data_IF_535695094547
#
_entry.id   IF_535695094547
#
_cell.length_a   1.000
_cell.length_b   1.000
_cell.length_c   1.000
_cell.angle_alpha   90.00
_cell.angle_beta   90.00
_cell.angle_gamma   90.00
#
_symmetry.space_group_name_H-M   'P 1'
#
loop_
_entity.id
_entity.type
_entity.pdbx_description
1 polymer ?
#
# COMPACT_ATOMS: atom_id res chain seq x y z
N UNK A 1 -26.14 -12.35 -28.16
CA UNK A 1 -24.55 -12.34 -28.41
C UNK A 1 -23.66 -11.28 -28.17
N UNK A 2 -24.13 -10.26 -28.19
CA UNK A 2 -23.04 -9.01 -27.93
C UNK A 2 -23.09 -8.15 -26.56
N UNK A 3 -24.11 -8.81 -25.87
CA UNK A 3 -23.96 -8.78 -24.22
C UNK A 3 -23.13 -9.80 -23.68
N UNK A 4 -22.83 -10.99 -23.83
CA UNK A 4 -22.33 -12.03 -23.60
C UNK A 4 -20.89 -11.40 -23.85
N UNK A 5 -20.41 -11.21 -25.16
CA UNK A 5 -19.10 -10.76 -25.46
C UNK A 5 -18.42 -8.92 -24.74
N UNK A 6 -19.47 -8.46 -24.76
CA UNK A 6 -19.42 -7.44 -23.83
C UNK A 6 -18.64 -7.40 -22.28
N UNK A 7 -19.44 -8.56 -21.43
CA UNK A 7 -19.68 -9.20 -20.57
C UNK A 7 -17.78 -9.75 -20.12
N UNK A 8 -17.91 -10.53 -21.10
CA UNK A 8 -16.52 -11.06 -21.04
C UNK A 8 -15.56 -10.65 -21.28
N UNK A 9 -15.38 -9.09 -21.98
CA UNK A 9 -13.90 -8.21 -22.28
C UNK A 9 -14.10 -7.39 -20.78
N UNK A 10 -15.29 -6.82 -20.45
CA UNK A 10 -15.34 -6.40 -19.16
C UNK A 10 -14.45 -7.51 -18.13
N UNK A 11 -14.69 -9.06 -17.74
CA UNK A 11 -14.26 -9.42 -16.85
C UNK A 11 -12.75 -9.77 -17.33
N UNK A 12 -12.30 -10.07 -18.52
CA UNK A 12 -10.71 -9.98 -18.90
C UNK A 12 -10.23 -8.68 -18.76
N UNK A 13 -10.33 -7.11 -18.65
CA UNK A 13 -10.44 -6.21 -18.10
C UNK A 13 -9.97 -6.71 -16.60
N UNK A 14 -10.85 -6.50 -15.75
CA UNK A 14 -11.20 -6.82 -14.94
C UNK A 14 -9.89 -7.63 -13.88
N UNK A 15 -9.40 -8.98 -14.81
CA UNK A 15 -8.72 -10.17 -14.09
C UNK A 15 -7.52 -9.27 -14.50
N UNK A 16 -7.03 -8.86 -15.55
CA UNK A 16 -5.97 -7.77 -15.98
C UNK A 16 -5.64 -7.11 -14.74
N UNK A 17 -6.73 -6.28 -14.77
CA UNK A 17 -6.17 -5.14 -13.82
C UNK A 17 -5.96 -5.80 -12.07
N UNK A 18 -6.80 -7.04 -11.83
CA UNK A 18 -6.25 -7.59 -10.58
C UNK A 18 -5.12 -8.30 -10.64
N UNK A 19 -4.34 -8.88 -11.96
CA UNK A 19 -2.94 -9.45 -11.67
C UNK A 19 -2.32 -8.21 -11.90
N UNK A 20 -2.17 -7.70 -12.80
CA UNK A 20 -1.74 -6.02 -12.44
C UNK A 20 -1.15 -5.25 -11.32
N UNK A 21 -2.47 -4.89 -10.56
CA UNK A 21 -2.09 -4.49 -9.35
C UNK A 21 -0.98 -4.72 -8.32
N UNK A 22 -1.03 -6.14 -8.83
CA UNK A 22 0.15 -6.97 -7.86
C UNK A 22 1.50 -6.96 -8.16
N UNK A 23 1.80 -5.96 -9.29
CA UNK A 23 3.05 -6.51 -9.59
C UNK A 23 3.98 -5.82 -8.27
N UNK A 24 5.22 -5.99 -8.33
CA UNK A 24 5.97 -5.48 -6.91
C UNK A 24 6.69 -3.55 -7.70
N UNK A 25 6.40 -4.00 -8.87
CA UNK A 25 6.93 -2.32 -9.68
C UNK A 25 6.00 -1.37 -8.88
N UNK A 26 4.33 -1.30 -9.71
CA UNK A 26 3.28 -1.19 -8.93
C UNK A 26 3.61 -1.03 -7.15
N UNK A 27 3.67 -1.82 -6.65
CA UNK A 27 3.89 -1.92 -5.40
C UNK A 27 5.19 -0.63 -4.69
N UNK A 28 6.01 -1.03 -5.50
CA UNK A 28 6.93 0.07 -4.82
C UNK A 28 6.62 1.11 -5.40
N UNK A 29 6.10 1.90 -6.54
CA UNK A 29 5.07 2.72 -6.79
C UNK A 29 4.54 3.54 -5.57
N UNK A 30 3.80 2.86 -5.37
CA UNK A 30 2.83 3.70 -4.44
C UNK A 30 3.38 3.15 -2.93
N UNK A 31 4.51 2.21 -2.33
CA UNK A 31 4.98 2.49 -1.18
C UNK A 31 6.29 3.88 -1.60
N UNK A 32 7.11 3.97 -2.29
CA UNK A 32 7.66 5.29 -2.32
C UNK A 32 6.52 7.01 -2.27
N UNK A 33 5.24 6.64 -3.11
CA UNK A 33 4.27 7.89 -2.97
C UNK A 33 3.62 8.62 -1.97
N UNK A 34 3.71 7.03 -0.91
CA UNK A 34 2.68 6.93 0.22
C UNK A 34 3.95 7.51 1.58
N UNK A 35 5.20 7.45 1.33
CA UNK A 35 6.24 7.35 2.00
C UNK A 35 6.65 8.63 2.34
N UNK A 36 6.75 9.38 1.21
CA UNK A 36 7.18 10.65 0.43
C UNK A 36 6.28 11.17 1.15
N UNK A 37 5.16 11.43 1.09
CA UNK A 37 3.55 12.15 1.53
C UNK A 37 3.68 12.05 3.44
N UNK A 38 3.90 10.53 3.48
CA UNK A 38 4.14 10.13 5.43
C UNK A 38 5.16 10.89 5.75
N UNK A 39 6.09 11.29 5.21
CA UNK A 39 7.28 12.21 5.95
C UNK A 39 7.13 13.55 5.75
N UNK A 40 6.05 14.09 4.63
CA UNK A 40 5.78 15.57 4.25
C UNK A 40 4.66 15.72 5.34
N UNK A 41 3.93 14.93 5.98
CA UNK A 41 3.12 15.07 6.49
C UNK A 41 3.57 15.15 8.37
N UNK A 42 4.67 14.23 8.80
CA UNK A 42 5.31 14.05 9.89
C UNK A 42 6.39 15.21 10.37
N UNK A 43 6.12 15.10 11.86
CA UNK A 43 6.87 16.26 12.20
C UNK A 43 7.97 15.93 11.92
N UNK A 44 9.11 17.05 12.00
CA UNK A 44 10.84 16.67 11.53
C UNK A 44 11.08 16.03 12.63
N UNK A 45 10.98 15.61 13.80
CA UNK A 45 11.93 14.36 14.41
C UNK A 45 10.81 13.01 14.33
N UNK A 46 10.21 13.03 13.70
CA UNK A 46 10.17 11.39 13.03
C UNK A 46 9.87 10.88 11.58
N UNK A 47 10.39 12.12 11.00
CA UNK A 47 10.76 11.95 9.54
C UNK A 47 12.06 10.68 9.38
N UNK A 48 12.75 10.98 9.85
CA UNK A 48 14.04 9.71 10.03
C UNK A 48 13.66 8.39 10.77
N UNK A 49 12.40 7.90 11.33
CA UNK A 49 11.66 6.85 11.86
C UNK A 49 10.83 6.34 10.84
N UNK A 50 10.90 6.70 9.21
CA UNK A 50 9.58 6.20 8.75
C UNK A 50 10.40 5.23 7.24
N UNK A 51 10.93 4.54 7.26
CA UNK A 51 11.51 3.80 6.19
C UNK A 51 10.79 2.86 5.64
N UNK A 52 10.93 2.25 4.15
CA UNK A 52 10.98 1.25 3.84
C UNK A 52 11.97 1.03 3.03
N UNK A 53 12.35 -0.60 3.00
CA UNK A 53 12.79 -1.04 2.35
C UNK A 53 11.90 -2.64 1.49
N UNK A 54 12.11 -2.39 -0.31
CA UNK A 54 12.11 -3.79 -1.10
C UNK A 54 13.25 -4.58 -0.70
N UNK A 55 12.62 -6.25 -0.61
CA UNK A 55 13.73 -6.68 -1.05
C UNK A 55 13.84 -7.22 -1.90
N UNK A 56 15.79 -7.38 -2.58
CA UNK A 56 16.54 -7.25 -3.94
C UNK A 56 16.03 -8.41 -4.57
N UNK A 57 16.15 -9.93 -3.72
CA UNK A 57 15.71 -11.06 -4.15
C UNK A 57 14.22 -11.57 -4.31
N UNK A 58 13.48 -10.59 -2.82
CA UNK A 58 11.86 -11.23 -3.11
C UNK A 58 11.34 -9.86 -3.18
N UNK A 59 11.41 -9.70 -4.60
CA UNK A 59 11.05 -8.17 -4.93
C UNK A 59 9.03 -8.21 -4.19
N UNK A 60 8.79 -9.04 -3.87
CA UNK A 60 6.81 -8.60 -2.89
C UNK A 60 7.40 -8.09 -1.54
N UNK A 61 8.26 -8.51 -1.24
CA UNK A 61 8.47 -8.41 0.30
C UNK A 61 9.31 -6.55 0.66
N UNK A 62 8.34 -6.05 1.46
CA UNK A 62 8.39 -4.85 1.73
C UNK A 62 8.72 -4.81 3.42
N UNK A 63 10.02 -4.10 3.79
CA UNK A 63 9.84 -4.02 4.72
C UNK A 63 9.89 -3.08 5.71
N UNK A 64 8.62 -2.46 5.95
CA UNK A 64 8.22 -1.18 6.98
C UNK A 64 8.31 -0.68 8.38
N UNK A 65 9.69 0.10 7.97
CA UNK A 65 9.91 0.10 9.54
C UNK A 65 9.77 1.30 9.97
N UNK A 66 8.41 1.70 10.53
CA UNK A 66 7.81 2.87 11.24
C UNK A 66 8.02 2.94 12.69
N UNK A 67 8.01 3.97 13.46
CA UNK A 67 7.76 4.57 14.93
C UNK A 67 6.39 4.84 14.79
N UNK A 68 6.14 3.84 16.18
CA UNK A 68 4.47 4.13 16.56
C UNK A 68 4.05 5.43 16.72
N UNK A 69 4.76 5.95 16.82
CA UNK A 69 4.48 7.82 16.67
C UNK A 69 3.82 8.14 15.36
N UNK A 70 4.38 7.90 14.46
CA UNK A 70 4.74 8.08 12.80
C UNK A 70 3.05 7.18 12.21
N UNK A 71 2.86 5.84 12.41
CA UNK A 71 2.10 5.39 13.01
C UNK A 71 0.50 6.49 11.83
N UNK A 72 -0.30 6.75 12.58
CA UNK A 72 -1.09 7.64 12.30
C UNK A 72 -0.91 8.62 10.76
N UNK A 73 0.17 8.72 10.66
CA UNK A 73 0.51 9.57 9.56
C UNK A 73 0.55 8.86 8.17
N UNK A 74 0.93 7.53 8.54
CA UNK A 74 0.65 6.46 7.65
C UNK A 74 -0.25 5.91 7.06
N UNK A 75 -1.10 5.98 7.76
CA UNK A 75 -2.79 5.26 7.79
C UNK A 75 -3.64 6.64 6.98
N UNK A 76 -3.45 8.08 7.44
CA UNK A 76 -4.01 9.04 6.57
C UNK A 76 -3.40 8.92 5.05
N UNK A 77 -2.45 9.03 4.65
CA UNK A 77 -2.06 9.32 3.80
C UNK A 77 -2.43 7.80 2.99
N UNK A 78 -2.22 6.36 3.18
CA UNK A 78 -2.70 5.36 2.93
C UNK A 78 -4.34 5.54 2.35
N UNK A 79 -5.27 6.19 2.94
CA UNK A 79 -6.43 6.46 3.32
C UNK A 79 -6.74 7.79 2.08
N UNK A 80 -6.19 8.77 1.75
CA UNK A 80 -6.03 9.85 1.19
C UNK A 80 -5.73 9.09 -0.50
N UNK A 81 -5.16 8.56 -0.83
CA UNK A 81 -4.48 7.36 -1.71
C UNK A 81 -5.23 6.05 -2.57
N UNK A 82 -6.44 5.75 -1.51
CA UNK A 82 -7.04 4.34 -1.58
C UNK A 82 -8.05 4.61 -2.72
N UNK A 83 -8.07 5.62 -3.44
CA UNK A 83 -9.14 5.45 -4.23
C UNK A 83 -9.13 5.83 -6.06
N UNK A 84 -7.27 6.00 -5.19
CA UNK A 84 -6.88 6.02 -6.69
C UNK A 84 -5.81 4.91 -7.20
N UNK A 85 -5.78 4.23 -6.19
CA UNK A 85 -5.15 2.42 -6.24
C UNK A 85 -6.04 1.63 -7.11
N UNK A 86 -5.13 0.80 -8.00
CA UNK A 86 -6.13 -0.28 -8.74
C UNK A 86 -6.51 -1.37 -7.63
N UNK A 87 -7.40 -1.81 -7.59
CA UNK A 87 -8.52 -2.39 -6.72
C UNK A 87 -7.01 -4.03 -5.89
N UNK A 88 -6.66 -4.39 -6.71
CA UNK A 88 -5.44 -5.27 -5.77
C UNK A 88 -4.95 -4.45 -5.28
N UNK A 89 -3.86 -3.38 -5.16
CA UNK A 89 -2.96 -2.55 -4.64
C UNK A 89 -3.94 -1.92 -3.51
N UNK A 90 -4.94 -1.68 -3.57
CA UNK A 90 -5.77 -0.95 -2.74
C UNK A 90 -6.35 -2.07 -1.67
N UNK A 91 -6.53 -3.40 -1.73
CA UNK A 91 -6.69 -4.50 -1.34
C UNK A 91 -5.14 -4.97 -0.43
N UNK A 92 -4.23 -4.56 -0.85
CA UNK A 92 -2.49 -4.60 -0.74
C UNK A 92 -2.65 -4.00 0.53
N UNK A 93 -2.96 -2.10 0.56
CA UNK A 93 -2.50 -1.11 1.69
C UNK A 93 -3.87 -1.43 2.57
N UNK A 94 -5.15 -1.53 1.87
CA UNK A 94 -5.56 -2.08 3.46
C UNK A 94 -5.32 -3.59 4.29
N UNK A 95 -4.71 -4.05 4.03
CA UNK A 95 -3.91 -5.43 4.41
C UNK A 95 -3.12 -4.88 5.68
N UNK A 96 -2.15 -4.29 4.95
CA UNK A 96 -1.02 -3.22 5.62
C UNK A 96 -1.31 -2.69 7.01
N UNK A 97 -2.76 -1.63 6.99
CA UNK A 97 -3.14 -0.85 7.71
C UNK A 97 -3.41 -1.53 8.99
N UNK A 98 -4.06 -2.97 8.80
CA UNK A 98 -5.05 -4.24 9.41
C UNK A 98 -3.69 -4.41 10.24
N UNK A 99 -3.36 -4.56 9.42
CA UNK A 99 -1.89 -5.57 10.42
C UNK A 99 -0.75 -4.60 11.20
N UNK A 100 -0.50 -3.25 10.74
CA UNK A 100 -0.18 -2.00 11.22
C UNK A 100 -1.05 -1.55 13.16
N UNK A 101 -2.25 -1.81 12.45
CA UNK A 101 -3.53 -1.58 13.35
C UNK A 101 -3.31 -2.37 14.91
N UNK A 102 -2.94 -3.56 14.48
CA UNK A 102 -2.51 -4.91 15.56
C UNK A 102 -0.85 -4.87 16.07
N UNK A 103 -0.14 -4.53 15.38
CA UNK A 103 0.68 -4.32 16.21
C UNK A 103 1.22 -2.77 16.84
N UNK A 104 0.54 -1.95 16.68
CA UNK A 104 -0.26 -0.67 17.57
C UNK A 104 -0.95 -1.58 19.20
N UNK A 105 -1.38 -1.99 19.53
CA UNK A 105 -1.93 -2.61 20.34
C UNK A 105 -1.43 -3.38 20.97
N UNK A 106 -0.23 -3.81 20.45
CA UNK A 106 1.00 -4.43 21.48
C UNK A 106 1.86 -3.68 22.51
N UNK A 107 2.16 -4.11 24.04
CA UNK A 107 2.84 -3.16 24.75
C UNK A 107 4.56 -3.27 23.94
N UNK A 108 4.55 -1.97 24.46
CA UNK A 108 6.21 -1.84 24.32
C UNK A 108 6.75 -3.14 25.17
N UNK A 109 7.71 -3.80 24.75
CA UNK A 109 8.17 -5.00 25.76
C UNK A 109 9.30 -4.14 26.14
#
# INVERSE_FOLDING_TARGET
>A
MAIINNMMKKFDADISNLKEGLHPEHLAYWYDKIIKETIEMAPPWLQDKIKVKQDPILTMKFNLDISKRAVRYFMIVVDNNLDEMPYSTKLYFLKVQEIMGTEMDKPLV
#
